data_IF_131772601966
#
_entry.id   IF_131772601966
#
_cell.length_a   1.000
_cell.length_b   1.000
_cell.length_c   1.000
_cell.angle_alpha   90.00
_cell.angle_beta   90.00
_cell.angle_gamma   90.00
#
_symmetry.space_group_name_H-M   'P 1'
#
loop_
_entity.id
_entity.type
_entity.pdbx_description
1 polymer ?
#
# COMPACT_ATOMS: atom_id res chain seq x y z
N UNK A 1 16.43 0.83 -16.60
CA UNK A 1 15.05 0.73 -15.77
C UNK A 1 15.47 0.58 -14.69
N UNK A 2 16.40 0.00 -13.67
CA UNK A 2 16.56 0.32 -12.57
C UNK A 2 16.59 1.65 -11.60
N UNK A 3 17.35 2.44 -12.64
CA UNK A 3 17.23 3.72 -12.21
C UNK A 3 16.10 4.28 -11.88
N UNK A 4 15.03 3.91 -13.15
CA UNK A 4 14.06 4.26 -13.25
C UNK A 4 12.85 4.51 -11.59
N UNK A 5 13.27 2.89 -11.41
CA UNK A 5 12.50 2.09 -10.15
C UNK A 5 13.22 3.06 -9.10
N UNK A 6 14.65 3.09 -8.76
CA UNK A 6 15.16 3.96 -7.99
C UNK A 6 14.73 5.07 -7.64
N UNK A 7 14.60 6.03 -9.17
CA UNK A 7 13.96 7.21 -8.73
C UNK A 7 12.35 6.81 -8.23
N UNK A 8 11.79 6.50 -8.39
CA UNK A 8 10.04 6.15 -8.55
C UNK A 8 9.89 6.08 -7.31
N UNK A 9 10.86 4.81 -6.59
CA UNK A 9 10.06 4.50 -5.17
C UNK A 9 10.87 5.87 -4.18
N UNK A 10 12.17 6.48 -4.41
CA UNK A 10 12.93 7.16 -3.83
C UNK A 10 11.52 8.88 -3.96
N UNK A 11 11.08 9.07 -4.92
CA UNK A 11 10.27 10.47 -4.88
C UNK A 11 8.85 9.62 -4.17
N UNK A 12 8.44 8.72 -4.01
CA UNK A 12 6.95 8.27 -3.61
C UNK A 12 7.57 7.96 -2.28
N UNK A 13 8.74 7.70 -1.48
CA UNK A 13 8.73 7.58 -0.23
C UNK A 13 9.13 8.83 0.59
N UNK A 14 9.91 9.78 -0.78
CA UNK A 14 10.50 11.01 0.64
C UNK A 14 8.70 12.18 0.35
N UNK A 15 7.73 11.80 -0.51
CA UNK A 15 7.02 12.54 -0.71
C UNK A 15 6.06 12.13 0.89
N UNK A 16 5.57 10.94 0.99
CA UNK A 16 5.19 10.08 2.26
C UNK A 16 5.37 10.67 2.86
N UNK A 17 6.84 10.64 3.35
CA UNK A 17 7.66 10.98 4.74
C UNK A 17 7.65 12.38 4.73
N UNK A 18 7.75 13.16 4.15
CA UNK A 18 8.08 14.77 4.51
C UNK A 18 6.59 15.63 4.22
N UNK A 19 5.78 14.97 3.63
CA UNK A 19 4.41 15.66 3.23
C UNK A 19 2.99 14.76 3.58
N UNK A 20 3.18 13.35 3.75
CA UNK A 20 2.21 12.74 4.11
C UNK A 20 1.23 12.65 2.65
N UNK A 21 1.82 12.68 1.36
CA UNK A 21 0.92 12.33 -0.25
C UNK A 21 1.71 10.91 -0.26
N UNK A 22 0.09 10.26 -0.38
CA UNK A 22 0.26 8.79 -0.76
C UNK A 22 0.22 9.11 -2.73
N UNK A 23 1.26 8.57 -3.26
CA UNK A 23 1.16 8.27 -4.43
C UNK A 23 1.07 6.75 -4.83
N UNK A 24 0.31 6.82 -6.17
CA UNK A 24 -0.47 5.67 -7.12
C UNK A 24 0.00 6.21 -8.45
N UNK A 25 0.87 4.90 -8.99
CA UNK A 25 1.08 5.09 -10.38
C UNK A 25 1.00 3.86 -11.20
N UNK A 26 1.26 3.60 -12.62
CA UNK A 26 1.77 3.08 -13.29
C UNK A 26 2.98 3.17 -14.53
N UNK A 27 3.43 2.14 -14.56
CA UNK A 27 4.32 2.00 -15.31
C UNK A 27 4.26 0.87 -16.88
N UNK A 28 4.07 1.76 -18.22
CA UNK A 28 4.20 0.36 -19.10
C UNK A 28 5.29 0.65 -20.10
N UNK A 29 5.61 0.07 -20.51
CA UNK A 29 6.64 0.09 -21.93
C UNK A 29 6.07 0.24 -22.82
N UNK A 30 6.77 0.99 -23.91
CA UNK A 30 5.94 1.26 -25.33
C UNK A 30 6.33 2.41 -26.25
N UNK A 31 5.74 2.14 -27.10
CA UNK A 31 6.44 3.73 -28.25
C UNK A 31 5.48 4.70 -27.92
N UNK A 32 6.60 5.87 -27.41
CA UNK A 32 5.73 6.98 -27.12
C UNK A 32 6.87 8.21 -27.87
N UNK A 33 5.84 9.74 -27.96
CA UNK A 33 6.48 10.58 -28.24
C UNK A 33 6.22 12.05 -27.54
N UNK A 34 7.38 12.55 -27.32
CA UNK A 34 7.48 13.65 -26.57
C UNK A 34 7.22 14.84 -27.97
N UNK A 35 5.58 15.89 -27.97
CA UNK A 35 5.81 16.47 -28.62
C UNK A 35 6.04 17.94 -27.45
N UNK A 36 7.06 18.69 -28.40
CA UNK A 36 7.26 19.72 -27.15
C UNK A 36 6.44 21.23 -27.85
N UNK A 37 6.21 22.14 -26.90
CA UNK A 37 5.22 23.23 -27.07
C UNK A 37 5.75 24.26 -27.32
N UNK A 38 5.73 24.86 -28.75
CA UNK A 38 7.23 25.85 -29.16
C UNK A 38 7.01 26.95 -28.86
N UNK A 39 5.96 27.41 -27.49
CA UNK A 39 5.39 28.90 -27.21
C UNK A 39 6.37 29.38 -26.17
N UNK A 40 6.99 28.62 -25.17
CA UNK A 40 7.25 29.71 -23.93
C UNK A 40 9.76 28.91 -23.87
N UNK A 41 10.34 29.68 -23.53
CA UNK A 41 11.50 29.56 -23.38
C UNK A 41 12.26 28.76 -22.21
N UNK A 42 11.19 29.20 -21.43
CA UNK A 42 11.84 29.24 -19.89
C UNK A 42 10.64 27.88 -18.92
N UNK A 43 9.75 27.21 -20.37
CA UNK A 43 8.78 26.03 -19.98
C UNK A 43 8.94 25.07 -20.71
N UNK A 44 9.20 23.75 -20.34
CA UNK A 44 9.43 22.36 -20.79
C UNK A 44 7.43 21.84 -20.62
N UNK A 45 7.01 22.95 -21.24
CA UNK A 45 5.89 22.09 -21.98
C UNK A 45 6.12 21.35 -23.18
N UNK A 46 5.84 20.01 -22.80
CA UNK A 46 5.27 19.24 -23.93
C UNK A 46 4.35 17.91 -23.57
N UNK A 47 3.28 17.78 -24.77
CA UNK A 47 2.66 16.73 -24.70
C UNK A 47 3.14 15.03 -25.13
N UNK A 48 2.77 14.29 -23.81
CA UNK A 48 3.60 12.98 -24.20
C UNK A 48 2.46 12.01 -24.80
N UNK A 49 2.63 11.31 -25.74
CA UNK A 49 1.47 10.74 -26.19
C UNK A 49 2.27 9.44 -26.95
N UNK A 50 1.14 8.58 -27.03
CA UNK A 50 1.62 6.94 -27.03
C UNK A 50 0.90 6.50 -27.11
N UNK A 51 0.68 5.28 -27.41
CA UNK A 51 -0.15 4.00 -27.09
C UNK A 51 0.63 3.44 -24.98
N UNK A 52 2.01 3.86 -24.87
CA UNK A 52 2.27 3.12 -23.65
C UNK A 52 2.19 4.31 -22.67
N UNK A 53 1.92 5.32 -23.16
CA UNK A 53 0.74 6.63 -21.96
C UNK A 53 -0.48 6.20 -21.36
N UNK A 54 -1.03 5.87 -22.91
CA UNK A 54 -2.61 5.17 -22.62
C UNK A 54 -2.92 4.16 -21.63
N UNK A 55 -1.90 3.30 -22.10
CA UNK A 55 -1.55 1.75 -21.27
C UNK A 55 -1.15 2.35 -20.06
N UNK A 56 -0.18 3.16 -19.68
CA UNK A 56 0.27 3.29 -18.08
C UNK A 56 -1.07 4.27 -17.21
N UNK A 57 -1.60 4.89 -18.28
CA UNK A 57 -2.75 5.23 -17.50
C UNK A 57 -4.17 4.64 -17.55
N UNK A 58 -4.35 3.66 -18.15
CA UNK A 58 -5.29 2.90 -18.15
C UNK A 58 -4.78 1.69 -16.95
N UNK A 59 -3.55 1.51 -16.80
CA UNK A 59 -3.44 0.70 -15.91
C UNK A 59 -3.46 1.25 -14.25
N UNK A 60 -2.80 2.48 -13.95
CA UNK A 60 -3.34 2.91 -12.93
C UNK A 60 -4.79 3.05 -12.25
N UNK A 61 -5.47 2.98 -12.95
CA UNK A 61 -7.19 2.90 -12.61
C UNK A 61 -7.64 1.64 -11.72
N UNK A 62 -6.45 0.40 -12.22
CA UNK A 62 -7.14 -1.34 -11.91
C UNK A 62 -7.06 -1.40 -10.84
N UNK A 63 -6.09 -1.00 -9.93
CA UNK A 63 -5.57 -1.31 -8.26
C UNK A 63 -5.93 -0.42 -7.30
N UNK A 64 -6.71 -0.20 -6.56
CA UNK A 64 -7.24 0.68 -5.66
C UNK A 64 -6.36 0.70 -4.68
N UNK A 65 -5.52 1.14 -4.66
CA UNK A 65 -4.12 0.68 -3.43
C UNK A 65 -3.03 1.61 -3.56
N UNK A 66 -1.99 2.19 -2.94
CA UNK A 66 -1.04 2.98 -2.82
C UNK A 66 0.10 2.19 -3.49
N UNK A 67 0.80 2.24 -4.54
CA UNK A 67 1.76 1.36 -5.09
C UNK A 67 1.60 1.79 -6.69
N UNK A 68 2.89 1.31 -7.33
CA UNK A 68 3.12 1.35 -8.71
C UNK A 68 2.70 0.14 -9.21
N UNK A 69 1.61 0.22 -10.14
CA UNK A 69 1.07 -1.26 -11.58
C UNK A 69 1.81 -1.29 -12.50
N UNK A 70 2.69 -2.21 -13.04
CA UNK A 70 3.48 -2.62 -13.66
C UNK A 70 2.34 -3.58 -14.89
N UNK A 71 2.82 -3.02 -16.21
CA UNK A 71 2.60 -4.06 -17.08
C UNK A 71 3.43 -5.70 -16.60
N UNK A 72 2.95 -6.20 -17.88
CA UNK A 72 3.78 -7.23 -17.58
C UNK A 72 5.24 -7.34 -18.02
N UNK A 73 5.34 -6.70 -19.53
CA UNK A 73 6.66 -6.64 -19.42
C UNK A 73 8.01 -5.68 -18.74
N UNK A 74 7.13 -4.85 -18.22
CA UNK A 74 7.45 -3.87 -17.50
C UNK A 74 8.03 -4.91 -16.37
N UNK A 75 7.04 -5.81 -15.42
CA UNK A 75 7.23 -7.19 -14.72
C UNK A 75 8.58 -7.55 -14.39
N UNK A 76 8.47 -8.12 -15.79
CA UNK A 76 9.61 -9.53 -16.35
C UNK A 76 11.03 -8.76 -16.34
N UNK A 77 10.98 -7.89 -16.63
CA UNK A 77 12.48 -6.77 -17.17
C UNK A 77 13.25 -6.86 -16.04
N UNK A 78 12.10 -6.30 -14.90
CA UNK A 78 12.72 -5.73 -13.27
C UNK A 78 12.69 -7.37 -12.85
N UNK A 79 12.10 -7.82 -12.84
CA UNK A 79 12.42 -9.24 -12.52
C UNK A 79 13.56 -10.31 -12.89
N UNK A 80 13.99 -10.58 -14.15
CA UNK A 80 15.23 -9.96 -15.07
C UNK A 80 16.59 -9.55 -14.25
N UNK A 81 16.11 -8.21 -13.48
CA UNK A 81 17.29 -7.27 -13.16
C UNK A 81 17.46 -7.95 -11.62
N UNK A 82 17.02 -8.17 -10.70
CA UNK A 82 16.35 -8.86 -9.54
C UNK A 82 16.59 -7.94 -8.38
N UNK A 83 17.62 -6.42 -8.97
CA UNK A 83 17.60 -5.92 -7.78
C UNK A 83 16.61 -5.40 -6.63
N UNK A 84 15.56 -5.03 -7.02
CA UNK A 84 14.02 -5.41 -6.28
C UNK A 84 13.42 -6.51 -6.08
N UNK A 85 13.09 -7.19 -6.59
CA UNK A 85 12.65 -8.42 -6.39
C UNK A 85 11.84 -8.68 -5.21
N UNK A 86 12.61 -8.09 -4.00
CA UNK A 86 11.47 -8.10 -2.76
C UNK A 86 9.95 -7.14 -2.69
N UNK A 87 10.31 -6.29 -3.92
CA UNK A 87 9.54 -5.38 -3.62
C UNK A 87 8.32 -5.50 -4.81
N UNK A 88 8.40 -6.57 -5.60
CA UNK A 88 7.80 -6.78 -6.81
C UNK A 88 7.28 -8.26 -6.58
N UNK A 89 5.74 -8.31 -7.13
CA UNK A 89 4.84 -9.55 -6.97
C UNK A 89 3.72 -9.37 -7.72
N UNK A 90 3.42 -10.43 -7.71
CA UNK A 90 1.30 -10.56 -8.56
C UNK A 90 0.96 -10.42 -7.30
N UNK A 91 -0.42 -10.01 -7.65
CA UNK A 91 -1.57 -10.23 -6.92
C UNK A 91 -2.87 -10.42 -8.05
N UNK A 92 -3.84 -11.33 -7.59
CA UNK A 92 -4.90 -11.49 -8.31
C UNK A 92 -6.10 -10.53 -7.98
N UNK A 93 -6.63 -9.55 -8.62
CA UNK A 93 -7.73 -8.71 -8.01
C UNK A 93 -8.87 -8.78 -8.62
N UNK A 94 -10.03 -9.08 -8.97
CA UNK A 94 -11.39 -9.74 -9.51
C UNK A 94 -10.91 -10.24 -10.45
N UNK A 95 -9.90 -11.43 -10.19
CA UNK A 95 -9.65 -12.70 -11.69
C UNK A 95 -8.84 -11.94 -12.43
N UNK A 96 -8.01 -11.35 -12.17
CA UNK A 96 -6.85 -10.60 -13.14
C UNK A 96 -5.75 -10.92 -12.61
N UNK A 97 -5.09 -10.95 -12.81
CA UNK A 97 -3.06 -10.80 -12.81
C UNK A 97 -2.70 -9.48 -12.80
N UNK A 98 -2.31 -8.52 -11.68
CA UNK A 98 -1.85 -7.54 -11.52
C UNK A 98 -0.10 -7.78 -11.16
N UNK A 99 0.92 -6.65 -11.48
CA UNK A 99 2.29 -6.30 -11.17
C UNK A 99 2.34 -5.30 -10.28
N UNK A 100 2.59 -5.38 -9.01
CA UNK A 100 2.94 -4.97 -8.36
C UNK A 100 4.28 -4.35 -7.96
N UNK A 101 5.31 -3.04 -8.01
CA UNK A 101 5.98 -2.26 -7.33
C UNK A 101 5.49 -1.79 -6.05
N UNK A 102 6.07 -2.16 -4.96
CA UNK A 102 5.79 -1.62 -3.52
C UNK A 102 6.74 -0.57 -3.04
N UNK A 103 6.44 0.93 -2.76
CA UNK A 103 7.12 1.56 -2.07
C UNK A 103 7.24 1.64 -0.80
N UNK A 104 5.79 1.56 -0.03
CA UNK A 104 5.31 1.40 1.19
C UNK A 104 5.78 0.18 1.75
N UNK A 105 7.33 -0.84 2.01
CA UNK A 105 7.63 -1.85 2.63
C UNK A 105 7.28 -1.64 4.49
N UNK A 106 6.90 -3.22 4.98
CA UNK A 106 6.63 -2.94 6.12
C UNK A 106 7.43 -2.72 7.00
N UNK A 107 8.49 -2.64 6.91
CA UNK A 107 9.66 -1.99 7.26
C UNK A 107 9.60 0.09 6.99
N UNK A 108 9.56 0.37 6.50
CA UNK A 108 9.21 1.37 6.15
C UNK A 108 7.92 1.99 7.04
N UNK A 109 7.08 1.17 6.66
CA UNK A 109 5.38 1.77 7.39
C UNK A 109 5.74 1.60 9.37
N UNK A 110 6.34 0.62 9.36
CA UNK A 110 6.84 0.30 11.12
C UNK A 110 7.56 1.78 11.83
N UNK A 111 8.20 2.81 10.90
CA UNK A 111 8.58 3.71 11.54
C UNK A 111 7.48 4.63 11.99
N UNK A 112 7.50 5.23 13.32
CA UNK A 112 6.63 5.57 14.28
C UNK A 112 5.68 6.57 13.42
N UNK A 113 6.75 7.68 13.02
CA UNK A 113 6.23 8.85 12.05
C UNK A 113 5.36 8.57 11.14
N UNK A 114 5.93 7.56 10.19
CA UNK A 114 5.15 6.99 8.78
C UNK A 114 3.94 6.60 9.13
N UNK A 115 3.81 5.11 10.52
CA UNK A 115 2.76 4.87 10.39
C UNK A 115 1.60 5.91 11.17
N UNK A 116 2.28 6.70 12.16
CA UNK A 116 1.22 7.61 12.19
C UNK A 116 0.64 8.54 11.43
N UNK A 117 1.36 9.09 10.33
CA UNK A 117 0.99 9.94 9.34
C UNK A 117 0.13 8.88 8.43
N UNK A 118 0.16 7.80 7.99
CA UNK A 118 -0.26 7.20 7.39
C UNK A 118 -1.87 6.47 8.22
N UNK A 119 -1.86 6.27 9.34
CA UNK A 119 -3.40 6.20 10.40
C UNK A 119 -4.04 7.70 10.40
N UNK A 120 -3.49 9.09 10.06
CA UNK A 120 -3.86 10.33 10.04
C UNK A 120 -4.94 10.54 9.03
N UNK A 121 -4.37 10.27 7.98
CA UNK A 121 -4.77 10.35 6.71
C UNK A 121 -5.59 9.25 6.09
N UNK A 122 -5.31 8.40 6.54
CA UNK A 122 -6.69 7.27 6.82
C UNK A 122 -7.99 7.45 7.32
N UNK A 123 -7.74 7.73 8.75
CA UNK A 123 -8.97 8.64 9.66
C UNK A 123 -9.59 9.48 8.74
N UNK A 124 -9.02 10.47 8.37
CA UNK A 124 -9.62 11.53 7.71
C UNK A 124 -10.06 10.70 6.60
N UNK A 125 -9.91 10.21 5.99
CA UNK A 125 -10.16 9.35 4.27
C UNK A 125 -11.62 8.43 5.18
N UNK A 126 -12.13 8.19 6.59
CA UNK A 126 -12.89 7.07 7.07
C UNK A 126 -12.46 5.84 6.80
N UNK A 127 -11.04 5.50 6.47
CA UNK A 127 -10.43 4.26 6.25
C UNK A 127 -11.45 3.43 4.99
N UNK A 128 -11.07 4.11 4.08
CA UNK A 128 -11.96 4.10 2.37
C UNK A 128 -10.56 2.32 2.15
N UNK A 129 -11.20 1.29 1.25
CA UNK A 129 -10.44 0.56 0.92
C UNK A 129 -9.01 0.30 0.63
N UNK A 130 -8.87 1.28 -0.33
CA UNK A 130 -7.76 1.13 -0.55
C UNK A 130 -6.05 1.53 0.43
N UNK A 131 -6.83 1.54 1.71
CA UNK A 131 -5.62 1.86 3.08
C UNK A 131 -5.77 0.44 3.35
N UNK A 132 -6.43 -0.31 3.78
CA UNK A 132 -6.44 -1.45 3.79
C UNK A 132 -5.48 -3.00 2.46
N UNK A 133 -6.26 -2.26 1.58
CA UNK A 133 -5.05 -2.64 0.31
C UNK A 133 -3.60 -2.96 0.31
N UNK A 134 -3.07 -1.33 0.61
CA UNK A 134 -1.80 -0.67 1.12
C UNK A 134 -1.26 -1.22 2.19
N UNK A 135 -1.72 -1.68 3.59
CA UNK A 135 -1.24 -2.03 4.85
C UNK A 135 -1.37 -3.55 4.37
N UNK A 136 -1.99 -4.45 3.09
CA UNK A 136 -1.69 -5.41 2.67
C UNK A 136 -0.69 -5.98 1.98
N UNK A 137 -0.65 -4.64 0.88
CA UNK A 137 0.93 -4.78 0.02
C UNK A 137 2.51 -4.70 0.94
N UNK A 138 1.88 -3.78 1.36
CA UNK A 138 3.27 -3.85 2.56
C UNK A 138 3.63 -5.03 3.46
N UNK A 139 2.64 -5.85 4.05
CA UNK A 139 2.32 -7.28 4.22
C UNK A 139 2.86 -8.29 3.01
N UNK A 140 2.74 -8.03 2.15
CA UNK A 140 3.19 -9.13 1.00
C UNK A 140 4.41 -9.42 0.98
N UNK A 141 4.62 -11.38 1.08
CA UNK A 141 5.71 -11.98 0.90
C UNK A 141 6.29 -11.89 2.66
N UNK A 142 5.70 -11.05 3.33
CA UNK A 142 5.99 -11.20 4.85
C UNK A 142 5.62 -12.74 5.51
N UNK A 143 6.06 -13.38 5.85
CA UNK A 143 5.85 -14.59 6.49
C UNK A 143 6.19 -14.53 8.26
N UNK A 144 6.98 -13.55 8.70
CA UNK A 144 7.19 -13.32 9.74
C UNK A 144 5.79 -13.13 10.94
N UNK A 145 5.29 -13.82 11.59
CA UNK A 145 3.69 -13.56 12.17
C UNK A 145 3.66 -12.84 13.25
N UNK A 146 4.96 -12.21 13.83
CA UNK A 146 5.53 -11.72 15.27
C UNK A 146 5.26 -9.94 14.70
N UNK A 147 6.09 -9.89 13.50
CA UNK A 147 6.10 -8.68 12.78
C UNK A 147 4.75 -8.24 11.80
N UNK A 148 3.97 -9.09 11.36
CA UNK A 148 2.67 -8.56 10.99
C UNK A 148 2.00 -8.24 12.39
N UNK A 149 1.85 -9.01 13.49
CA UNK A 149 1.18 -9.30 14.63
C UNK A 149 1.25 -7.62 15.36
N UNK A 150 2.49 -7.26 15.40
CA UNK A 150 3.51 -5.97 15.35
C UNK A 150 2.50 -4.78 14.52
N UNK A 151 2.81 -5.04 13.75
CA UNK A 151 2.09 -3.78 12.61
C UNK A 151 0.37 -3.63 12.89
N UNK A 152 -0.09 -5.10 13.16
CA UNK A 152 -1.88 -4.76 13.66
C UNK A 152 -1.83 -4.32 14.51
N UNK A 153 -1.06 -4.28 16.04
CA UNK A 153 -0.72 -4.10 16.85
C UNK A 153 -0.60 -2.04 17.15
N UNK A 154 -0.08 -1.88 16.53
CA UNK A 154 0.89 -0.54 16.37
C UNK A 154 -0.36 0.11 15.89
N UNK A 155 -1.50 -0.36 14.65
CA UNK A 155 -2.06 0.16 13.78
C UNK A 155 -3.76 0.87 14.86
N UNK A 156 -3.80 -0.54 15.61
CA UNK A 156 -4.97 -0.65 16.88
C UNK A 156 -4.78 0.76 18.03
N UNK A 157 -3.33 0.75 18.17
CA UNK A 157 -2.97 1.73 19.63
C UNK A 157 -3.16 3.10 19.05
N UNK A 158 -2.43 3.35 17.32
CA UNK A 158 -2.64 4.59 16.69
C UNK A 158 -4.37 4.79 16.73
N UNK A 159 -4.91 4.08 15.39
CA UNK A 159 -6.10 4.17 15.73
C UNK A 159 -7.22 4.54 16.57
N UNK A 160 -6.99 4.28 18.12
CA UNK A 160 -7.45 4.36 19.38
C UNK A 160 -6.87 5.29 19.77
N UNK A 161 -5.85 5.87 19.25
CA UNK A 161 -5.02 7.14 20.21
C UNK A 161 -4.72 6.25 21.79
N UNK A 162 -3.88 5.33 21.92
CA UNK A 162 -3.53 4.67 22.89
C UNK A 162 -5.15 4.37 24.21
N UNK A 163 -5.94 5.02 23.33
CA UNK A 163 -7.31 4.69 24.54
C UNK A 163 -8.82 4.30 23.77
N UNK A 164 -8.49 2.82 23.95
CA UNK A 164 -8.97 1.89 23.10
C UNK A 164 -10.79 2.01 23.96
N UNK A 165 -11.00 2.28 25.63
CA UNK A 165 -12.91 2.83 25.52
C UNK A 165 -13.00 3.86 25.14
N UNK A 166 -12.27 4.52 24.72
CA UNK A 166 -12.87 6.01 24.66
C UNK A 166 -13.14 6.36 23.48
N UNK A 167 -12.25 5.55 22.47
CA UNK A 167 -11.71 5.68 21.10
C UNK A 167 -12.26 4.49 20.18
N UNK A 168 -13.46 3.63 21.05
CA UNK A 168 -14.02 2.33 20.51
C UNK A 168 -14.67 2.76 19.15
N UNK A 169 -15.31 3.84 18.91
CA UNK A 169 -16.20 4.32 17.39
C UNK A 169 -15.31 4.13 16.14
N UNK A 170 -13.37 4.62 16.57
CA UNK A 170 -12.65 4.35 15.50
C UNK A 170 -12.18 3.00 15.07
N UNK A 171 -12.29 2.20 16.12
CA UNK A 171 -12.01 0.78 16.33
C UNK A 171 -13.03 -0.24 15.67
N UNK A 172 -14.20 0.43 16.04
CA UNK A 172 -15.51 -0.20 15.69
C UNK A 172 -15.34 0.00 13.56
N UNK A 173 -15.39 1.36 13.70
CA UNK A 173 -15.19 1.90 11.97
C UNK A 173 -14.37 0.80 11.02
N UNK A 174 -12.64 1.11 11.48
CA UNK A 174 -11.59 0.49 11.04
C UNK A 174 -12.37 -0.90 11.28
N UNK A 175 -12.80 -1.70 11.44
CA UNK A 175 -12.79 -3.37 11.69
C UNK A 175 -14.41 -3.30 10.34
N UNK A 176 -14.72 -2.78 10.36
CA UNK A 176 -16.08 -2.74 9.59
C UNK A 176 -16.08 -2.63 8.28
N UNK A 177 -15.17 -1.29 8.14
CA UNK A 177 -14.56 -0.84 6.62
C UNK A 177 -13.20 -1.81 5.98
N UNK A 178 -12.52 -2.89 7.10
CA UNK A 178 -11.84 -3.85 6.88
C UNK A 178 -12.56 -4.91 6.04
N UNK A 179 -14.19 -5.31 6.00
CA UNK A 179 -14.84 -6.30 5.80
C UNK A 179 -15.56 -6.22 4.35
N UNK A 180 -15.31 -4.28 3.80
CA UNK A 180 -16.31 -3.69 2.62
C UNK A 180 -15.78 -4.85 1.37
N UNK A 181 -16.35 -4.87 0.23
CA UNK A 181 -16.11 -5.35 -0.63
C UNK A 181 -14.88 -5.45 -2.21
N UNK A 182 -14.39 -4.21 -1.91
CA UNK A 182 -13.23 -3.48 -2.65
C UNK A 182 -11.59 -4.01 -1.54
N UNK A 183 -11.85 -4.58 -0.24
CA UNK A 183 -11.05 -4.92 0.24
C UNK A 183 -10.14 -6.56 -0.28
N UNK A 184 -9.03 -6.55 -0.02
CA UNK A 184 -8.81 -7.58 -0.74
C UNK A 184 -9.32 -8.56 0.27
N UNK A 185 -9.24 -9.77 -0.24
CA UNK A 185 -9.80 -10.91 0.74
C UNK A 185 -8.50 -11.88 1.49
N UNK A 186 -7.02 -11.56 0.77
CA UNK A 186 -6.23 -12.23 1.74
C UNK A 186 -5.85 -11.24 2.82
N UNK A 187 -5.98 -10.00 2.60
CA UNK A 187 -6.00 -8.97 4.41
C UNK A 187 -7.05 -9.30 5.36
N UNK A 188 -8.22 -9.71 4.27
CA UNK A 188 -9.51 -9.91 5.56
C UNK A 188 -9.17 -11.19 6.32
N UNK A 189 -8.65 -11.94 5.68
CA UNK A 189 -8.10 -13.16 6.54
C UNK A 189 -6.68 -13.09 7.05
N UNK A 190 -5.93 -12.53 6.67
CA UNK A 190 -4.67 -12.25 7.78
C UNK A 190 -5.06 -11.23 8.79
N UNK A 191 -6.30 -10.57 8.73
CA UNK A 191 -6.47 -9.78 9.78
C UNK A 191 -7.54 -10.53 10.53
N UNK A 192 -8.61 -10.98 10.09
CA UNK A 192 -9.18 -12.48 10.82
C UNK A 192 -8.13 -13.06 11.64
N UNK A 193 -7.29 -13.93 11.51
CA UNK A 193 -6.38 -14.64 11.75
C UNK A 193 -5.58 -13.22 13.25
N UNK A 194 -5.42 -12.20 12.91
CA UNK A 194 -4.88 -11.07 14.26
C UNK A 194 -6.04 -11.28 15.47
N UNK A 195 -7.41 -10.92 14.45
CA UNK A 195 -7.89 -10.60 16.02
C UNK A 195 -9.12 -12.26 16.40
N UNK A 196 -8.45 -13.13 15.94
CA UNK A 196 -8.82 -14.33 16.56
C UNK A 196 -7.59 -14.52 17.73
N UNK A 197 -6.53 -14.58 17.50
CA UNK A 197 -5.23 -14.67 18.03
C UNK A 197 -5.58 -13.68 19.83
N UNK A 198 -6.11 -12.59 19.10
CA UNK A 198 -6.08 -11.31 20.56
C UNK A 198 -7.27 -12.00 21.40
N UNK A 199 -8.43 -12.49 20.89
CA UNK A 199 -9.78 -12.76 21.80
C UNK A 199 -9.22 -13.80 22.37
N UNK A 200 -8.84 -15.12 21.91
CA UNK A 200 -8.11 -16.67 22.53
C UNK A 200 -7.42 -16.04 23.34
N UNK A 201 -6.37 -14.88 23.18
CA UNK A 201 -5.07 -15.10 24.36
C UNK A 201 -6.05 -14.13 25.24
N UNK A 202 -6.63 -13.23 25.01
CA UNK A 202 -7.49 -11.98 26.12
C UNK A 202 -8.35 -13.65 27.33
N UNK A 203 -8.92 -14.37 26.60
CA UNK A 203 -9.35 -15.29 27.38
C UNK A 203 -8.18 -16.63 28.04
N UNK A 204 -7.56 -16.35 28.24
CA UNK A 204 -6.33 -17.47 28.72
C UNK A 204 -6.08 -16.37 29.97
N UNK A 205 -5.95 -15.16 29.86
CA UNK A 205 -5.32 -14.45 30.62
C UNK A 205 -6.14 -14.15 31.76
N UNK A 206 -7.53 -14.22 31.49
CA UNK A 206 -8.81 -14.55 32.82
C UNK A 206 -8.65 -15.05 33.15
N UNK A 207 -8.95 -16.51 32.64
CA UNK A 207 -8.49 -18.01 33.06
C UNK A 207 -7.46 -17.94 34.29
N UNK A 208 -5.96 -17.48 33.87
CA UNK A 208 -5.28 -17.38 34.97
C UNK A 208 -5.35 -16.03 35.94
N UNK A 209 -6.65 -15.50 36.28
CA UNK A 209 -6.63 -14.43 37.39
C UNK A 209 -7.81 -14.95 38.19
N UNK A 210 -8.06 -15.57 38.12
CA UNK A 210 -9.03 -16.79 38.46
C UNK A 210 -8.81 -17.84 39.49
N UNK A 211 -7.52 -18.17 39.45
CA UNK A 211 -6.81 -19.11 39.99
C UNK A 211 -5.56 -18.49 41.11
#
# INVERSE_FOLDING_TARGET
MEEMVRVVTNICRKEFADNSILLRGAIAKGDFEKLEAKEISTLQKGLIVGQAYVDAYLLEGTVKSTGIVLSADVYEDLMNIGTYSDNLFEEIIEKKTHYVLRYLTLDFLLVEKNLSSFVELANEAKWLPHYYNTIYFSLKQEQNDKKVYQMFFNLFDLVCKGHPSENWRNIDLFIENAFQDNVIETFKTRFLKYIRQHIYNANIQLDNREK
#
